data_IF_872129191300
#
_entry.id   IF_872129191300
#
_cell.length_a   1.000
_cell.length_b   1.000
_cell.length_c   1.000
_cell.angle_alpha   90.00
_cell.angle_beta   90.00
_cell.angle_gamma   90.00
#
_symmetry.space_group_name_H-M   'P 1'
#
loop_
_entity.id
_entity.type
_entity.pdbx_description
1 polymer ?
#
# COMPACT_ATOMS: atom_id res chain seq x y z
N UNK A 1 5.93 -23.13 -18.58
CA UNK A 1 5.66 -21.80 -18.20
C UNK A 1 4.48 -21.03 -17.71
N UNK A 2 4.39 -20.67 -16.55
CA UNK A 2 2.73 -20.50 -16.15
C UNK A 2 2.91 -18.74 -15.94
N UNK A 3 2.56 -17.82 -16.17
CA UNK A 3 2.60 -16.53 -15.71
C UNK A 3 2.15 -16.32 -14.29
N UNK A 4 2.23 -15.72 -13.62
CA UNK A 4 2.38 -15.56 -11.72
C UNK A 4 2.57 -13.87 -11.78
N UNK A 5 1.26 -13.29 -11.15
CA UNK A 5 1.09 -12.32 -10.78
C UNK A 5 1.32 -12.12 -8.77
N UNK A 6 2.06 -11.72 -8.05
CA UNK A 6 2.20 -11.84 -7.38
C UNK A 6 2.38 -10.68 -6.41
N UNK A 7 1.85 -10.38 -5.05
CA UNK A 7 1.57 -9.55 -4.63
C UNK A 7 2.09 -9.92 -3.13
N UNK A 8 2.42 -9.06 -2.20
CA UNK A 8 2.17 -8.84 -0.35
C UNK A 8 1.34 -7.83 0.19
N UNK A 9 1.62 -7.78 1.19
CA UNK A 9 0.52 -6.75 1.65
C UNK A 9 1.05 -5.16 1.35
N UNK A 10 0.38 -4.67 1.71
CA UNK A 10 0.73 -3.30 1.43
C UNK A 10 1.07 -2.32 2.79
N UNK A 11 2.57 -1.97 2.75
CA UNK A 11 3.31 -1.52 3.98
C UNK A 11 2.54 -0.30 4.04
N UNK A 12 2.22 0.07 5.54
CA UNK A 12 1.04 1.57 5.90
C UNK A 12 2.02 2.76 5.78
N UNK A 13 1.62 4.16 5.10
CA UNK A 13 2.85 4.72 5.35
C UNK A 13 3.07 5.70 5.85
N UNK A 14 2.52 5.13 7.41
CA UNK A 14 3.34 6.01 8.68
C UNK A 14 3.80 5.76 9.60
N UNK A 15 4.74 4.68 9.48
CA UNK A 15 6.12 4.48 9.72
C UNK A 15 6.75 3.07 9.40
N UNK A 16 7.95 3.43 9.71
CA UNK A 16 9.04 2.73 9.56
C UNK A 16 8.59 0.83 9.49
N UNK A 17 9.41 -0.04 8.82
CA UNK A 17 9.50 -1.44 8.60
C UNK A 17 9.98 -1.52 9.65
N UNK A 18 9.18 -2.95 10.03
CA UNK A 18 9.97 -3.48 11.40
C UNK A 18 10.23 -4.90 11.04
N UNK A 19 10.67 -6.14 11.53
CA UNK A 19 11.20 -7.52 11.46
C UNK A 19 9.93 -8.40 11.04
N UNK A 20 8.52 -7.87 11.89
CA UNK A 20 7.27 -8.17 11.54
C UNK A 20 6.83 -8.49 9.86
N UNK A 21 6.97 -7.33 9.52
CA UNK A 21 7.03 -6.77 8.08
C UNK A 21 7.69 -7.59 7.09
N UNK A 22 8.73 -7.64 7.90
CA UNK A 22 10.01 -7.81 6.60
C UNK A 22 10.10 -9.68 6.66
N UNK A 23 9.56 -10.05 7.76
CA UNK A 23 9.28 -11.81 7.31
C UNK A 23 8.46 -12.15 5.89
N UNK A 24 6.86 -11.57 6.08
CA UNK A 24 6.22 -11.39 4.87
C UNK A 24 6.83 -11.30 4.01
N UNK A 25 7.74 -9.86 3.51
CA UNK A 25 8.60 -9.61 2.41
C UNK A 25 9.18 -10.56 1.77
N UNK A 26 10.00 -10.87 2.71
CA UNK A 26 11.19 -12.17 2.63
C UNK A 26 11.16 -13.35 1.79
N UNK A 27 9.87 -13.91 2.57
CA UNK A 27 9.15 -14.99 2.21
C UNK A 27 8.69 -15.39 0.61
N UNK A 28 7.90 -14.29 0.22
CA UNK A 28 7.43 -13.92 -0.68
C UNK A 28 8.54 -13.74 -1.82
N UNK A 29 9.72 -12.73 -1.19
CA UNK A 29 11.03 -12.86 -2.37
C UNK A 29 11.64 -13.82 -2.63
N UNK A 30 11.68 -14.75 -1.43
CA UNK A 30 12.38 -16.06 -1.67
C UNK A 30 11.61 -17.26 -2.77
N UNK A 31 10.25 -17.13 -2.37
CA UNK A 31 9.22 -17.97 -3.35
C UNK A 31 9.35 -17.40 -4.93
N UNK A 32 9.18 -15.65 -4.77
CA UNK A 32 9.09 -15.42 -6.57
C UNK A 32 10.37 -15.93 -7.15
N UNK A 33 11.86 -15.44 -6.46
CA UNK A 33 13.10 -15.93 -6.96
C UNK A 33 12.98 -17.79 -7.71
N UNK A 34 12.22 -18.35 -6.49
CA UNK A 34 12.50 -19.98 -7.11
C UNK A 34 11.42 -19.61 -8.50
N UNK A 35 10.60 -19.06 -8.42
CA UNK A 35 9.48 -19.19 -9.33
C UNK A 35 10.13 -18.51 -10.67
N UNK A 36 10.99 -17.66 -10.66
CA UNK A 36 11.52 -17.07 -11.86
C UNK A 36 12.83 -18.30 -12.23
N UNK A 37 13.28 -18.67 -11.50
CA UNK A 37 14.57 -19.83 -11.22
C UNK A 37 13.98 -21.28 -11.86
N UNK A 38 12.57 -21.32 -11.69
CA UNK A 38 12.03 -22.67 -12.65
C UNK A 38 11.12 -22.18 -13.80
N UNK A 39 11.53 -21.14 -14.58
CA UNK A 39 11.44 -20.51 -15.41
C UNK A 39 9.82 -20.42 -15.85
N UNK A 40 9.06 -20.03 -14.75
CA UNK A 40 8.03 -19.21 -15.10
C UNK A 40 7.92 -17.43 -14.95
N UNK A 41 7.02 -16.84 -15.88
CA UNK A 41 6.89 -15.51 -15.81
C UNK A 41 6.16 -15.04 -14.87
N UNK A 42 7.16 -14.81 -13.61
CA UNK A 42 6.90 -14.10 -12.41
C UNK A 42 7.05 -12.77 -12.36
N UNK A 43 6.05 -11.70 -11.74
CA UNK A 43 5.77 -10.31 -11.45
C UNK A 43 5.56 -10.38 -10.11
N UNK A 44 6.56 -9.78 -9.32
CA UNK A 44 5.89 -9.25 -7.93
C UNK A 44 6.23 -7.72 -8.35
N UNK A 45 4.82 -7.56 -7.50
CA UNK A 45 4.39 -6.33 -7.18
C UNK A 45 4.18 -5.58 -6.02
N UNK A 46 4.42 -4.30 -5.53
CA UNK A 46 3.55 -4.02 -4.02
C UNK A 46 3.78 -2.59 -4.24
N UNK A 47 3.27 -2.02 -2.96
CA UNK A 47 2.94 -0.23 -2.83
C UNK A 47 3.18 0.39 -1.59
N UNK A 48 3.37 1.18 -1.34
CA UNK A 48 2.63 1.87 0.17
C UNK A 48 1.42 1.81 0.36
N UNK A 49 0.68 1.80 1.26
CA UNK A 49 -0.73 2.34 1.30
C UNK A 49 -0.86 3.62 1.98
N UNK A 50 -1.20 4.54 1.57
CA UNK A 50 -0.78 6.19 1.93
C UNK A 50 -2.23 6.81 2.13
N UNK A 51 -3.15 6.05 2.42
CA UNK A 51 -4.36 6.98 2.81
C UNK A 51 -5.48 6.08 4.37
N UNK A 52 -5.45 7.37 4.41
CA UNK A 52 -6.79 7.14 6.05
C UNK A 52 -5.92 8.20 6.99
N UNK A 53 -7.33 8.24 8.19
CA UNK A 53 -7.11 9.53 9.12
C UNK A 53 -5.52 8.95 9.64
N UNK A 54 -5.14 7.65 10.07
CA UNK A 54 -3.97 7.46 10.80
C UNK A 54 -2.31 8.45 10.39
N UNK A 55 -2.58 8.37 9.10
CA UNK A 55 -1.84 9.46 8.41
C UNK A 55 -1.70 10.75 8.41
N UNK A 56 -3.02 11.40 8.75
CA UNK A 56 -3.29 12.35 8.82
C UNK A 56 -3.08 12.70 10.20
N UNK A 57 -3.11 12.28 10.92
CA UNK A 57 -2.84 12.36 13.03
C UNK A 57 -1.13 12.34 13.34
N UNK A 58 -0.66 11.72 12.30
CA UNK A 58 0.87 11.23 12.25
C UNK A 58 1.50 12.83 12.28
N UNK A 59 1.19 13.07 10.64
CA UNK A 59 1.64 14.50 10.16
C UNK A 59 1.09 15.76 10.88
N UNK A 60 -0.10 15.75 11.49
CA UNK A 60 -0.26 16.83 12.43
C UNK A 60 0.83 16.67 14.10
N UNK A 61 0.78 15.45 14.45
CA UNK A 61 1.82 15.17 15.20
C UNK A 61 2.99 15.71 15.21
N UNK A 62 3.79 15.49 13.57
CA UNK A 62 4.69 15.95 13.32
C UNK A 62 5.01 17.54 12.32
N UNK A 63 3.99 18.07 12.51
CA UNK A 63 3.83 19.22 12.22
C UNK A 63 4.23 19.07 10.93
N UNK A 64 4.07 18.15 9.96
CA UNK A 64 4.17 18.35 8.44
C UNK A 64 3.05 17.71 7.76
N UNK A 65 3.20 18.09 6.84
CA UNK A 65 1.83 17.55 5.55
C UNK A 65 1.57 16.31 5.25
N UNK A 66 0.64 15.45 5.37
CA UNK A 66 0.79 14.19 4.88
C UNK A 66 1.11 13.95 3.91
N UNK A 67 1.39 14.61 2.38
CA UNK A 67 2.47 14.10 1.38
C UNK A 67 3.67 14.01 1.58
N UNK A 68 3.75 14.73 2.61
CA UNK A 68 5.65 15.14 2.92
C UNK A 68 5.34 13.40 3.81
N UNK A 69 4.61 12.79 4.89
CA UNK A 69 4.41 12.27 5.35
C UNK A 69 4.89 10.67 5.11
N UNK A 70 4.01 10.68 3.73
CA UNK A 70 4.06 9.48 2.91
C UNK A 70 5.21 9.05 1.73
N UNK A 71 5.50 10.24 1.74
CA UNK A 71 7.05 10.57 0.62
C UNK A 71 8.23 10.05 1.28
N UNK A 72 8.14 10.88 2.72
CA UNK A 72 8.87 10.24 3.50
C UNK A 72 9.24 8.81 3.83
N UNK A 73 8.00 8.53 4.35
CA UNK A 73 7.60 6.74 4.58
C UNK A 73 8.42 5.77 3.40
N UNK A 74 7.85 6.18 1.87
CA UNK A 74 8.23 5.64 0.74
C UNK A 74 9.67 5.46 0.40
N UNK A 75 10.38 6.61 0.68
CA UNK A 75 11.76 6.23 0.56
C UNK A 75 12.91 5.38 1.75
N UNK A 76 12.26 5.76 3.13
CA UNK A 76 12.75 4.51 4.05
C UNK A 76 12.39 3.11 3.65
N UNK A 77 10.71 2.76 3.43
CA UNK A 77 10.60 1.47 2.87
C UNK A 77 11.29 1.09 1.78
N UNK A 78 11.27 1.76 0.72
CA UNK A 78 12.30 1.07 -0.31
C UNK A 78 13.60 1.08 -0.08
N UNK A 79 14.10 2.11 0.69
CA UNK A 79 15.60 1.62 1.67
C UNK A 79 16.02 0.23 2.06
N UNK A 80 15.28 0.58 3.05
CA UNK A 80 14.93 -1.39 4.07
C UNK A 80 14.36 -2.62 3.30
N UNK A 81 13.84 -2.13 2.29
CA UNK A 81 13.81 -3.60 1.41
C UNK A 81 14.32 -3.28 0.40
N UNK A 82 15.60 -2.16 0.05
CA UNK A 82 16.91 -2.65 -0.79
C UNK A 82 18.13 -3.98 0.26
N UNK A 83 18.31 -2.80 1.54
CA UNK A 83 19.29 -3.44 2.22
C UNK A 83 19.21 -5.01 2.71
N UNK A 84 17.24 -5.45 2.35
CA UNK A 84 17.61 -6.63 2.81
C UNK A 84 17.35 -7.86 1.37
N UNK A 85 17.71 -6.96 0.21
CA UNK A 85 17.79 -7.37 -0.72
C UNK A 85 16.35 -7.74 -1.09
N UNK A 86 15.13 -7.27 -1.04
CA UNK A 86 13.94 -7.76 -1.95
C UNK A 86 13.98 -6.99 -2.78
N UNK A 87 13.26 -7.67 -3.68
CA UNK A 87 13.61 -7.10 -5.06
C UNK A 87 11.85 -7.40 -5.35
N UNK A 88 11.46 -5.93 -5.91
CA UNK A 88 9.88 -6.05 -6.75
C UNK A 88 10.36 -5.99 -8.48
N UNK A 89 9.43 -6.09 -9.10
CA UNK A 89 9.33 -6.08 -10.57
C UNK A 89 9.10 -4.11 -10.41
N UNK A 90 7.91 -4.42 -9.62
CA UNK A 90 7.22 -2.70 -9.69
C UNK A 90 7.27 -2.49 -7.82
N UNK A 91 7.64 -1.03 -7.79
CA UNK A 91 6.92 -0.94 -6.19
C UNK A 91 6.38 0.73 -6.31
N UNK A 92 4.94 1.19 -6.18
CA UNK A 92 4.23 2.19 -6.34
C UNK A 92 3.89 2.78 -5.05
N UNK A 93 2.96 3.53 -5.06
CA UNK A 93 1.92 3.78 -3.97
C UNK A 93 0.63 3.76 -4.72
N UNK A 94 -0.32 3.88 -2.98
CA UNK A 94 -1.73 4.34 -3.70
C UNK A 94 -1.86 5.08 -3.19
N UNK A 95 -1.12 6.45 -3.61
CA UNK A 95 -1.03 8.08 -3.63
C UNK A 95 -0.83 8.49 -4.72
N UNK A 96 -1.38 7.90 -5.82
CA UNK A 96 -0.79 8.00 -7.65
C UNK A 96 -2.21 8.17 -8.04
N UNK A 97 -1.98 8.71 -9.06
CA UNK A 97 -3.03 9.37 -10.42
C UNK A 97 -3.39 8.04 -10.61
N UNK A 98 -3.14 7.21 -11.07
CA UNK A 98 -3.20 5.81 -11.60
C UNK A 98 -4.19 5.30 -10.90
N UNK A 99 -3.96 5.12 -9.76
CA UNK A 99 -4.83 4.37 -8.45
C UNK A 99 -6.20 5.11 -8.22
N UNK A 100 -5.71 6.51 -8.54
CA UNK A 100 -7.15 7.67 -8.21
C UNK A 100 -8.09 7.01 -9.27
N UNK A 101 -7.70 7.46 -10.38
CA UNK A 101 -8.01 6.92 -12.02
C UNK A 101 -9.22 5.50 -11.88
N UNK A 102 -8.44 4.87 -11.86
CA UNK A 102 -9.28 3.10 -11.47
C UNK A 102 -9.93 3.28 -9.92
N UNK A 103 -9.75 3.81 -9.22
CA UNK A 103 -11.02 4.05 -7.67
C UNK A 103 -11.59 4.18 -8.09
N UNK A 104 -11.98 5.32 -9.41
CA UNK A 104 -13.23 6.40 -9.98
C UNK A 104 -14.07 5.43 -10.29
N UNK A 105 -13.38 4.90 -11.21
CA UNK A 105 -13.76 3.92 -12.57
C UNK A 105 -14.10 2.90 -11.94
N UNK A 106 -14.25 2.35 -10.63
CA UNK A 106 -15.22 0.89 -9.93
C UNK A 106 -15.75 1.66 -9.43
N UNK A 107 -15.57 3.06 -8.90
CA UNK A 107 -16.87 3.48 -8.00
C UNK A 107 -17.99 3.64 -8.73
N UNK A 108 -17.63 4.99 -9.62
CA UNK A 108 -18.81 4.73 -10.77
C UNK A 108 -19.71 3.66 -11.13
N UNK A 109 -19.01 2.68 -11.90
CA UNK A 109 -19.13 1.48 -12.60
C UNK A 109 -20.36 0.75 -11.67
N UNK A 110 -20.09 0.58 -10.39
CA UNK A 110 -20.52 0.05 -8.84
C UNK A 110 -21.91 1.01 -8.61
N UNK A 111 -22.29 1.90 -8.88
CA UNK A 111 -23.15 3.29 -8.18
C UNK A 111 -23.97 2.99 -9.78
N UNK A 112 -23.68 2.83 -10.79
CA UNK A 112 -24.65 2.70 -12.29
C UNK A 112 -24.98 1.27 -12.05
N UNK A 113 -24.60 0.13 -11.46
CA UNK A 113 -25.28 -1.09 -11.36
C UNK A 113 -25.76 -1.18 -10.26
N UNK A 114 -25.99 0.16 -9.22
CA UNK A 114 -27.14 0.34 -8.19
C UNK A 114 -26.81 -0.76 -7.09
N UNK A 115 -25.07 -0.79 -6.97
CA UNK A 115 -24.93 -1.78 -5.45
C UNK A 115 -24.15 -1.08 -4.51
N UNK A 116 -24.16 0.66 -4.72
CA UNK A 116 -24.16 1.67 -3.50
C UNK A 116 -25.18 2.12 -3.32
N UNK A 117 -25.06 1.74 -1.77
CA UNK A 117 -26.30 2.75 -0.81
C UNK A 117 -25.80 3.43 0.18
N UNK A 118 -26.72 4.54 0.47
CA UNK A 118 -26.38 5.27 1.45
C UNK A 118 -27.26 4.84 2.80
N UNK A 119 -26.49 5.23 3.83
CA UNK A 119 -27.53 4.55 5.38
C UNK A 119 -26.49 5.83 6.16
N UNK A 120 -27.30 6.26 7.02
CA UNK A 120 -27.19 7.21 8.08
C UNK A 120 -26.06 5.74 9.00
N UNK A 121 -25.29 6.11 9.96
CA UNK A 121 -24.56 5.50 10.91
C UNK A 121 -24.35 6.56 12.02
N UNK A 122 -24.92 5.49 13.40
CA UNK A 122 -24.31 6.63 14.73
C UNK A 122 -22.56 5.81 14.97
N UNK A 123 -22.18 7.12 14.94
CA UNK A 123 -20.53 7.11 15.71
C UNK A 123 -20.67 7.97 16.45
N UNK A 124 -19.60 7.48 17.75
CA UNK A 124 -18.91 8.11 18.33
C UNK A 124 -17.80 9.18 18.07
N UNK A 125 -18.21 10.26 18.70
CA UNK A 125 -17.40 11.65 17.66
C UNK A 125 -17.34 12.21 18.77
N UNK A 126 -15.63 12.45 19.18
CA UNK A 126 -15.54 13.71 20.22
C UNK A 126 -15.16 14.95 19.46
N UNK A 127 -15.86 16.12 20.15
CA UNK A 127 -15.85 17.28 19.70
C UNK A 127 -14.58 18.05 20.42
N UNK A 128 -13.69 17.27 20.94
CA UNK A 128 -12.56 18.22 21.31
C UNK A 128 -11.30 17.76 21.38
N UNK A 129 -11.48 16.81 20.04
CA UNK A 129 -10.36 16.72 18.54
C UNK A 129 -10.65 16.62 17.52
N UNK A 130 -10.90 18.13 16.99
CA UNK A 130 -10.82 18.96 16.36
C UNK A 130 -9.72 19.24 15.56
#
# INVERSE_FOLDING_TARGET
>A
MRKILVTSALPYANGSIHLGHLVEYLQTDIWVRHQKMSNNDCTYICADDAHGTPIMLKARELNITPEKLIEESKKEHIKDFADFHIEFDNYHTTHSEENRMLSELIYNNLQEKGVIERREIEQYYDDDEE
#
